data_IF_531746290686
#
_entry.id   IF_531746290686
#
_cell.length_a   1.000
_cell.length_b   1.000
_cell.length_c   1.000
_cell.angle_alpha   90.00
_cell.angle_beta   90.00
_cell.angle_gamma   90.00
#
_symmetry.space_group_name_H-M   'P 1'
#
loop_
_entity.id
_entity.type
_entity.pdbx_description
1 polymer ?
#
# COMPACT_ATOMS: atom_id res chain seq x y z
N UNK A 1 10.87 46.41 -41.51
CA UNK A 1 8.99 47.07 -41.24
C UNK A 1 8.85 46.04 -40.66
N UNK A 2 7.61 46.38 -39.19
CA UNK A 2 6.65 46.05 -39.30
C UNK A 2 6.33 44.74 -38.49
N UNK A 3 6.37 44.11 -37.32
CA UNK A 3 5.24 43.98 -36.38
C UNK A 3 4.10 43.32 -36.97
N UNK A 4 3.22 42.66 -36.27
CA UNK A 4 2.35 42.22 -34.76
C UNK A 4 2.26 40.73 -34.45
N UNK A 5 2.15 40.20 -33.15
CA UNK A 5 1.32 39.73 -31.81
C UNK A 5 0.18 39.89 -31.92
N UNK A 6 0.03 38.83 -31.22
CA UNK A 6 -1.60 38.84 -30.88
C UNK A 6 -1.30 37.96 -30.13
N UNK A 7 -1.57 38.38 -28.83
CA UNK A 7 -1.77 38.15 -27.25
C UNK A 7 -3.40 38.00 -26.90
N UNK A 8 -3.69 37.21 -26.46
CA UNK A 8 -5.05 36.50 -25.95
C UNK A 8 -5.09 36.79 -24.48
N UNK A 9 -4.87 37.80 -23.72
CA UNK A 9 -5.00 37.69 -21.96
C UNK A 9 -6.41 37.63 -22.09
N UNK A 10 -6.25 36.76 -20.78
CA UNK A 10 -7.75 36.70 -19.85
C UNK A 10 -7.27 37.07 -18.50
N UNK A 11 -7.69 37.99 -17.95
CA UNK A 11 -7.38 38.50 -16.53
C UNK A 11 -7.44 37.56 -15.26
N UNK A 12 -6.94 37.75 -14.73
CA UNK A 12 -7.17 37.66 -13.21
C UNK A 12 -6.20 37.63 -12.14
N UNK A 13 -6.70 39.05 -11.81
CA UNK A 13 -6.48 40.01 -10.56
C UNK A 13 -5.49 39.77 -10.11
N UNK A 14 -4.55 40.43 -9.56
CA UNK A 14 -3.44 41.56 -8.79
C UNK A 14 -3.42 40.78 -7.44
N UNK A 15 -2.27 40.73 -6.83
CA UNK A 15 -1.88 41.54 -6.08
C UNK A 15 -0.26 41.72 -5.95
N UNK A 16 0.05 42.95 -6.03
CA UNK A 16 1.58 43.33 -5.74
C UNK A 16 2.05 43.10 -4.08
N UNK A 17 3.22 42.34 -3.87
CA UNK A 17 4.36 42.96 -2.76
C UNK A 17 5.69 42.16 -3.40
N UNK A 18 6.25 43.71 -3.76
CA UNK A 18 7.73 43.87 -3.86
C UNK A 18 8.25 43.77 -2.55
N UNK A 19 9.11 42.93 -2.47
CA UNK A 19 10.41 42.91 -1.66
C UNK A 19 11.19 41.71 -2.15
N UNK A 20 12.13 42.09 -2.65
CA UNK A 20 13.61 41.45 -3.13
C UNK A 20 13.98 40.42 -2.06
N UNK A 21 15.27 40.15 -2.48
CA UNK A 21 16.17 39.58 -2.02
C UNK A 21 16.60 38.43 -3.28
N UNK A 22 18.18 39.01 -3.32
CA UNK A 22 19.13 38.03 -3.85
C UNK A 22 19.53 36.33 -3.01
N UNK A 23 20.02 35.48 -3.25
CA UNK A 23 19.84 34.61 -2.77
C UNK A 23 20.26 33.21 -3.72
N UNK A 24 21.15 32.84 -4.11
CA UNK A 24 21.77 31.64 -5.41
C UNK A 24 21.57 30.56 -4.05
N UNK A 25 20.47 29.38 -4.29
CA UNK A 25 20.14 28.11 -3.39
C UNK A 25 19.61 27.64 -4.53
N UNK A 26 20.92 26.30 -4.55
CA UNK A 26 21.30 25.05 -5.43
C UNK A 26 19.88 24.24 -4.36
N UNK A 27 19.13 24.11 -5.11
CA UNK A 27 17.96 22.79 -4.24
C UNK A 27 18.52 21.60 -3.91
N UNK A 28 19.02 21.61 -2.89
CA UNK A 28 19.46 20.49 -2.29
C UNK A 28 18.27 19.29 -2.24
N UNK A 29 19.04 18.14 -2.73
CA UNK A 29 17.75 17.09 -2.41
C UNK A 29 17.18 17.15 -1.86
N UNK A 30 16.31 17.08 -1.48
CA UNK A 30 15.31 16.41 -0.47
C UNK A 30 15.87 15.29 0.54
N UNK A 31 16.66 15.09 1.56
CA UNK A 31 17.09 14.09 2.23
C UNK A 31 15.71 13.36 2.32
N UNK A 32 15.35 12.19 1.23
CA UNK A 32 14.48 11.04 1.81
C UNK A 32 14.94 10.86 3.49
N UNK A 33 13.91 11.24 4.28
CA UNK A 33 14.14 10.79 5.73
C UNK A 33 13.52 9.48 5.61
N UNK A 34 14.13 8.74 5.71
CA UNK A 34 13.70 7.31 5.80
C UNK A 34 12.74 7.29 7.19
N UNK A 35 12.33 7.30 6.59
CA UNK A 35 10.61 7.15 7.48
C UNK A 35 10.87 5.63 8.06
N UNK A 36 10.94 5.52 9.85
CA UNK A 36 11.29 4.17 10.22
C UNK A 36 10.16 3.40 9.93
N UNK A 37 9.87 2.46 9.59
CA UNK A 37 8.75 1.78 8.77
C UNK A 37 7.39 1.32 9.99
N UNK A 38 6.76 2.39 9.52
CA UNK A 38 5.86 2.06 10.45
C UNK A 38 5.51 0.64 10.44
N UNK A 39 5.19 -0.14 11.88
CA UNK A 39 5.27 -1.29 11.30
C UNK A 39 3.69 -1.72 10.57
N UNK A 40 4.01 -2.06 9.84
CA UNK A 40 2.97 -2.47 8.52
C UNK A 40 1.75 -3.31 9.51
N UNK A 41 2.10 -4.04 9.75
CA UNK A 41 1.42 -5.06 10.59
C UNK A 41 0.76 -4.16 11.98
N UNK A 42 0.90 -3.34 12.40
CA UNK A 42 -0.14 -2.79 13.10
C UNK A 42 -1.46 -2.31 12.26
N UNK A 43 -1.09 -1.92 10.97
CA UNK A 43 -1.63 -1.57 10.21
C UNK A 43 -2.74 -2.11 9.64
N UNK A 44 -2.40 -3.66 9.48
CA UNK A 44 -3.11 -5.22 8.92
C UNK A 44 -4.63 -5.29 9.95
N UNK A 45 -5.30 -4.36 9.70
CA UNK A 45 -6.51 -4.68 10.94
C UNK A 45 -7.86 -5.52 9.67
N UNK A 46 -7.90 -5.70 9.83
CA UNK A 46 -9.71 -6.66 9.33
C UNK A 46 -10.06 -5.95 7.99
N UNK A 47 -10.37 -4.31 8.70
CA UNK A 47 -10.81 -3.04 7.51
C UNK A 47 -9.82 -2.91 6.51
N UNK A 48 -8.57 -2.36 7.05
CA UNK A 48 -7.71 -2.70 6.21
C UNK A 48 -7.58 -3.25 4.95
N UNK A 49 -7.53 -4.53 5.58
CA UNK A 49 -7.27 -6.42 4.75
C UNK A 49 -8.54 -6.27 3.66
N UNK A 50 -10.12 -6.25 4.37
CA UNK A 50 -10.93 -6.22 3.50
C UNK A 50 -10.94 -4.73 2.74
N UNK A 51 -10.38 -4.03 2.76
CA UNK A 51 -10.75 -2.74 1.64
C UNK A 51 -9.36 -3.35 0.46
N UNK A 52 -8.34 -3.83 1.68
CA UNK A 52 -7.50 -4.32 0.46
C UNK A 52 -7.41 -5.18 -0.81
N UNK A 53 -8.75 -6.84 -0.27
CA UNK A 53 -8.89 -7.42 -0.89
C UNK A 53 -10.68 -7.19 -1.76
N UNK A 54 -10.93 -5.77 -1.63
CA UNK A 54 -12.07 -5.30 -2.29
C UNK A 54 -13.25 -6.15 -2.12
N UNK A 55 -13.02 -6.69 -0.87
CA UNK A 55 -14.25 -7.78 -0.38
C UNK A 55 -15.75 -7.36 -0.58
N UNK A 56 -16.74 -8.11 -1.18
CA UNK A 56 -18.11 -8.09 -1.45
C UNK A 56 -18.60 -7.55 0.09
N UNK A 57 -19.88 -7.22 0.30
CA UNK A 57 -20.52 -6.67 1.14
C UNK A 57 -20.64 -8.32 1.76
N UNK A 58 -20.99 -8.43 3.42
CA UNK A 58 -20.94 -9.34 4.15
C UNK A 58 -20.07 -10.38 4.71
N UNK A 59 -19.14 -10.49 3.66
CA UNK A 59 -17.48 -11.21 3.80
C UNK A 59 -17.02 -10.28 5.16
N UNK A 60 -16.26 -11.15 6.07
CA UNK A 60 -15.81 -10.39 7.30
C UNK A 60 -14.20 -11.22 7.29
N UNK A 61 -13.05 -10.53 7.79
CA UNK A 61 -12.30 -11.08 8.21
C UNK A 61 -12.01 -11.54 9.77
N UNK A 62 -11.96 -12.79 10.10
CA UNK A 62 -11.71 -12.82 11.62
C UNK A 62 -10.50 -11.89 12.62
N UNK A 63 -10.53 -11.14 12.84
CA UNK A 63 -9.60 -10.38 13.75
C UNK A 63 -7.96 -11.56 14.10
N UNK A 64 -8.48 -12.65 15.28
CA UNK A 64 -7.46 -13.61 15.29
C UNK A 64 -6.72 -14.36 14.36
N UNK A 65 -7.22 -14.49 13.12
CA UNK A 65 -6.86 -15.10 12.39
C UNK A 65 -6.01 -14.35 11.44
N UNK A 66 -5.75 -13.09 11.60
CA UNK A 66 -4.90 -12.11 11.07
C UNK A 66 -3.20 -12.18 11.45
N UNK A 67 -2.55 -12.70 10.73
CA UNK A 67 -0.86 -13.22 11.46
C UNK A 67 -0.25 -12.67 10.28
N UNK A 68 0.70 -11.53 10.81
CA UNK A 68 1.42 -10.32 10.13
C UNK A 68 2.86 -11.24 10.27
N UNK A 69 3.99 -11.37 8.92
CA UNK A 69 4.95 -12.14 9.10
C UNK A 69 6.01 -10.91 8.38
N UNK A 70 7.09 -10.52 8.99
CA UNK A 70 8.07 -9.95 8.46
C UNK A 70 7.88 -8.22 8.19
N UNK A 71 6.76 -7.65 9.42
CA UNK A 71 6.37 -6.24 8.64
C UNK A 71 5.92 -5.90 7.49
N UNK A 72 5.43 -7.07 6.54
CA UNK A 72 5.11 -6.82 5.14
C UNK A 72 4.39 -7.42 4.56
N UNK A 73 4.44 -8.34 5.34
CA UNK A 73 2.90 -9.91 4.80
C UNK A 73 2.16 -9.84 6.15
N UNK A 74 0.66 -10.20 5.67
CA UNK A 74 0.05 -10.95 6.42
C UNK A 74 -1.31 -12.15 5.90
N UNK A 75 -1.07 -13.13 6.38
CA UNK A 75 -2.32 -13.81 6.41
C UNK A 75 -3.74 -12.94 6.96
N UNK A 76 -4.73 -13.66 6.43
CA UNK A 76 -6.28 -13.53 7.19
C UNK A 76 -6.75 -14.64 6.56
N UNK A 77 -8.15 -14.84 7.45
CA UNK A 77 -9.07 -15.80 7.04
C UNK A 77 -9.95 -15.29 6.93
N UNK A 78 -10.70 -15.78 5.84
CA UNK A 78 -12.36 -14.95 5.14
C UNK A 78 -13.66 -15.96 5.90
N UNK A 79 -14.21 -14.87 6.64
CA UNK A 79 -15.49 -15.56 7.15
C UNK A 79 -16.70 -15.32 5.61
N UNK A 80 -16.95 -15.85 5.12
CA UNK A 80 -18.19 -15.65 4.48
C UNK A 80 -19.65 -15.36 5.03
N UNK A 81 -20.80 -14.80 4.46
CA UNK A 81 -21.71 -14.44 4.98
C UNK A 81 -22.51 -16.01 5.45
N UNK A 82 -21.85 -16.83 4.55
CA UNK A 82 -23.14 -18.36 4.83
C UNK A 82 -22.24 -19.50 4.52
N UNK A 83 -22.27 -20.54 5.42
CA UNK A 83 -21.86 -21.70 5.03
C UNK A 83 -21.19 -22.56 4.43
N UNK A 84 -22.47 -21.88 3.64
CA UNK A 84 -22.17 -23.04 1.92
C UNK A 84 -21.20 -21.95 0.92
N UNK A 85 -21.11 -20.80 1.53
CA UNK A 85 -19.81 -20.14 0.92
C UNK A 85 -18.52 -20.21 1.58
N UNK A 86 -18.21 -20.71 2.82
CA UNK A 86 -17.23 -20.81 3.17
C UNK A 86 -16.66 -21.56 2.61
N UNK A 87 -15.18 -20.94 1.82
CA UNK A 87 -13.91 -21.94 1.72
C UNK A 87 -13.12 -22.27 2.48
N UNK A 88 -12.75 -22.96 2.18
CA UNK A 88 -11.02 -23.69 2.94
C UNK A 88 -10.09 -22.73 2.48
N UNK A 89 -9.46 -21.39 2.66
CA UNK A 89 -8.70 -20.69 2.36
C UNK A 89 -7.77 -19.31 3.18
N UNK A 90 -6.82 -19.38 3.19
CA UNK A 90 -6.56 -18.01 3.76
C UNK A 90 -6.03 -16.79 2.69
N UNK A 91 -6.28 -15.72 2.85
CA UNK A 91 -5.58 -14.87 1.91
C UNK A 91 -4.62 -14.16 2.50
N UNK A 92 -3.62 -14.46 1.19
CA UNK A 92 -2.15 -13.85 1.87
C UNK A 92 -2.17 -11.99 1.02
N UNK A 93 -1.48 -10.98 2.01
CA UNK A 93 -1.45 -9.99 2.18
C UNK A 93 -0.39 -9.28 1.74
N UNK A 94 0.22 -8.34 0.75
CA UNK A 94 1.45 -8.06 1.15
C UNK A 94 1.26 -5.87 0.89
N UNK A 95 2.38 -5.60 1.87
CA UNK A 95 2.11 -4.32 1.88
C UNK A 95 3.05 -3.25 1.20
N UNK A 96 2.18 -2.59 0.23
CA UNK A 96 3.15 -1.57 -0.79
C UNK A 96 3.92 -0.35 0.20
N UNK A 97 4.62 -0.13 0.02
CA UNK A 97 5.85 0.86 1.02
C UNK A 97 5.07 2.00 0.77
N UNK A 98 5.27 2.09 -1.20
CA UNK A 98 5.13 3.23 -1.92
C UNK A 98 3.75 3.81 -2.20
N UNK A 99 2.72 2.88 -1.70
CA UNK A 99 1.14 3.18 -1.89
C UNK A 99 1.24 3.19 0.04
N UNK A 100 1.56 3.12 0.57
CA UNK A 100 1.53 2.99 2.22
C UNK A 100 -0.01 1.86 2.33
N UNK A 101 -0.26 1.16 1.65
CA UNK A 101 -1.36 -0.01 1.23
C UNK A 101 -1.07 -1.37 0.93
N UNK A 102 -2.11 -1.70 1.78
CA UNK A 102 -1.71 -3.38 1.90
C UNK A 102 -2.71 -3.75 0.66
N UNK A 103 -2.58 -4.90 0.07
CA UNK A 103 -2.84 -5.59 -1.69
C UNK A 103 -2.93 -6.74 -1.30
N UNK A 104 -3.53 -7.57 -1.65
CA UNK A 104 -3.75 -9.01 -1.88
C UNK A 104 -2.97 -9.52 -2.59
N UNK A 105 -2.44 -10.64 -2.68
CA UNK A 105 -1.25 -11.11 -3.62
C UNK A 105 -1.67 -12.75 -3.55
N UNK A 106 -1.98 -13.48 -3.12
CA UNK A 106 -2.78 -14.68 -3.82
C UNK A 106 -3.73 -15.17 -2.43
N UNK A 107 -4.66 -16.36 -2.66
CA UNK A 107 -4.94 -16.84 -2.06
C UNK A 107 -5.23 -18.57 -2.17
N UNK A 108 -5.49 -19.24 -0.67
CA UNK A 108 -5.58 -20.71 -0.92
C UNK A 108 -5.45 -21.39 0.45
N UNK A 109 -5.76 -22.63 0.31
CA UNK A 109 -5.29 -23.59 1.61
C UNK A 109 -3.97 -23.99 1.08
N UNK A 110 -3.07 -24.20 0.37
CA UNK A 110 -1.42 -24.37 0.30
C UNK A 110 -1.11 -23.36 -0.20
N UNK A 111 -0.13 -22.42 0.03
CA UNK A 111 0.82 -21.59 -0.72
C UNK A 111 1.98 -21.57 -0.51
N UNK A 112 2.59 -21.46 -1.61
CA UNK A 112 4.08 -21.75 -1.45
C UNK A 112 4.72 -20.16 -1.38
N UNK A 113 5.88 -20.97 -0.52
CA UNK A 113 6.74 -19.52 0.31
C UNK A 113 7.61 -18.38 -0.79
N UNK A 114 7.18 -19.43 -1.98
CA UNK A 114 8.34 -18.91 -3.10
C UNK A 114 7.31 -17.66 -3.54
N UNK A 115 6.18 -18.39 -4.16
CA UNK A 115 5.18 -16.86 -4.62
C UNK A 115 4.52 -15.95 -3.98
N UNK A 116 5.23 -15.66 -2.43
CA UNK A 116 5.63 -14.90 -1.46
C UNK A 116 6.64 -13.64 -1.36
N UNK A 117 7.66 -14.56 -2.44
CA UNK A 117 8.86 -13.99 -2.64
C UNK A 117 10.14 -14.30 -1.63
N UNK A 118 9.64 -15.17 -0.66
CA UNK A 118 10.39 -15.57 0.45
C UNK A 118 11.16 -17.01 -0.13
N UNK A 119 12.38 -16.90 0.04
CA UNK A 119 13.87 -17.73 -0.45
C UNK A 119 13.43 -19.23 0.39
N UNK A 120 13.53 -20.51 -0.55
CA UNK A 120 13.93 -21.75 -0.07
C UNK A 120 14.70 -21.47 1.55
N UNK A 121 15.32 -20.57 1.94
CA UNK A 121 16.31 -21.24 3.29
C UNK A 121 16.48 -19.68 3.57
N UNK A 122 15.13 -18.98 3.68
CA UNK A 122 15.01 -18.08 4.23
C UNK A 122 13.84 -18.59 6.32
N UNK A 123 14.07 -18.13 7.55
CA UNK A 123 12.90 -18.39 8.01
C UNK A 123 11.49 -17.49 7.33
N UNK A 124 10.54 -18.44 7.48
CA UNK A 124 9.08 -18.65 6.50
C UNK A 124 8.25 -18.83 7.43
N UNK A 125 7.39 -18.29 7.60
CA UNK A 125 5.49 -18.37 8.25
C UNK A 125 5.29 -19.84 7.96
N UNK A 126 4.65 -20.52 9.25
CA UNK A 126 4.07 -21.48 8.97
C UNK A 126 2.92 -22.05 8.28
N UNK A 127 2.61 -21.04 7.72
CA UNK A 127 1.30 -20.86 6.81
C UNK A 127 2.06 -20.88 5.07
N UNK A 128 3.10 -21.23 4.84
CA UNK A 128 3.68 -20.98 3.50
C UNK A 128 4.15 -22.19 3.22
N UNK A 129 4.16 -23.17 2.70
CA UNK A 129 4.92 -24.83 2.06
C UNK A 129 6.69 -23.93 1.63
N UNK A 130 7.63 -24.38 2.18
CA UNK A 130 8.67 -24.67 1.90
C UNK A 130 8.96 -24.94 0.80
N UNK A 131 9.52 -24.26 -0.51
CA UNK A 131 9.45 -24.84 -2.25
C UNK A 131 11.17 -25.61 -2.43
#
# INVERSE_FOLDING_TARGET
MRTRISILAVAGATMVSLVGFAGAASAAPAAATTAKPAKACSTATAAALQAAAKMPAGWKIKKSSINCWNNTLAKAEFTAPTVEQQGDGMTVFKYRTGTKKWVKITEGSSIDCADLGIKKHAAHPSWCIPA
#
